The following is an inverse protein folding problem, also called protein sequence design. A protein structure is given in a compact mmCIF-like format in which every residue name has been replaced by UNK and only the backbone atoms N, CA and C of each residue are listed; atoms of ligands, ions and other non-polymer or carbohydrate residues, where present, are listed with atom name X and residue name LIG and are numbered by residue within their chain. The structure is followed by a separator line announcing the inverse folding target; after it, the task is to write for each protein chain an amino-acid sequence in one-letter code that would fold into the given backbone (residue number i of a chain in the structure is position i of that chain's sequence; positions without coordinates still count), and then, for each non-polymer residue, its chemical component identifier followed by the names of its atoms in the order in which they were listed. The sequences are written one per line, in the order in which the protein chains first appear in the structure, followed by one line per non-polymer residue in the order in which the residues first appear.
data_IF_341430667900
#
_entry.id   IF_341430667900
#
_cell.length_a   1.000
_cell.length_b   1.000
_cell.length_c   1.000
_cell.angle_alpha   90.00
_cell.angle_beta   90.00
_cell.angle_gamma   90.00
#
_symmetry.space_group_name_H-M   'P 1'
#
loop_
_entity.id
_entity.type
_entity.pdbx_description
1 polymer ?
#
# COMPACT_ATOMS: atom_id res chain seq x y z
N UNK A 1 12.91 31.97 32.28
CA UNK A 1 13.78 31.37 33.05
C UNK A 1 13.11 30.66 34.56
N UNK A 2 11.43 31.24 34.65
CA UNK A 2 11.16 30.71 35.79
C UNK A 2 9.83 30.07 35.74
N UNK A 3 9.33 29.53 34.46
CA UNK A 3 8.36 29.01 33.45
C UNK A 3 8.57 27.84 33.15
N UNK A 4 9.54 27.10 33.32
CA UNK A 4 10.36 26.03 32.63
C UNK A 4 10.86 24.67 33.85
N UNK A 5 10.32 24.88 34.98
CA UNK A 5 10.67 23.87 35.53
C UNK A 5 8.94 23.02 36.52
N UNK A 6 8.39 23.24 35.98
CA UNK A 6 7.19 22.58 35.44
C UNK A 6 6.48 21.53 34.31
N UNK A 7 7.21 21.10 33.64
CA UNK A 7 6.98 20.72 32.43
C UNK A 7 7.04 19.43 32.33
N UNK A 8 6.37 18.43 31.76
CA UNK A 8 6.95 17.17 32.21
C UNK A 8 7.60 16.83 31.02
N UNK A 9 9.03 15.57 31.35
CA UNK A 9 10.03 15.05 30.27
C UNK A 9 9.49 14.73 28.61
N UNK A 10 8.32 14.49 28.74
CA UNK A 10 7.77 14.25 27.13
C UNK A 10 7.88 15.15 26.81
N UNK A 11 8.03 16.46 26.83
CA UNK A 11 7.89 18.11 25.89
C UNK A 11 9.14 18.57 25.67
N UNK A 12 10.10 17.95 26.42
CA UNK A 12 11.43 18.20 26.24
C UNK A 12 12.15 17.50 25.60
N UNK A 13 11.48 16.36 24.79
CA UNK A 13 12.24 15.56 24.21
C UNK A 13 11.87 15.71 22.32
N UNK A 14 10.62 16.11 22.31
CA UNK A 14 10.00 17.04 21.05
C UNK A 14 10.84 17.97 20.86
N UNK A 15 11.08 19.27 21.76
CA UNK A 15 11.64 20.20 21.73
C UNK A 15 12.91 20.74 20.73
N UNK A 16 13.70 19.49 21.93
CA UNK A 16 14.90 18.74 21.18
C UNK A 16 15.30 17.90 19.90
N UNK A 17 14.93 17.60 19.27
CA UNK A 17 14.56 16.84 18.52
C UNK A 17 14.15 18.05 17.24
N UNK A 18 13.17 18.99 17.75
CA UNK A 18 12.71 20.27 16.42
C UNK A 18 13.92 20.75 17.03
N UNK A 19 14.69 21.46 17.66
CA UNK A 19 16.06 22.00 17.70
C UNK A 19 16.97 21.43 17.12
N UNK A 20 17.34 20.73 17.26
CA UNK A 20 18.11 19.27 15.86
C UNK A 20 17.37 19.82 14.79
N UNK A 21 16.68 19.30 14.51
CA UNK A 21 16.13 19.39 13.07
C UNK A 21 16.40 21.12 12.94
N UNK A 22 15.82 21.89 13.33
CA UNK A 22 15.82 23.35 12.95
C UNK A 22 17.99 23.83 12.81
N UNK A 23 18.54 23.00 14.17
CA UNK A 23 19.95 23.43 13.42
C UNK A 23 20.68 22.63 12.21
N UNK A 24 19.93 21.50 12.06
CA UNK A 24 20.77 20.75 10.95
C UNK A 24 19.59 21.34 9.52
N UNK A 25 18.77 22.37 9.36
CA UNK A 25 18.17 23.12 8.27
C UNK A 25 18.93 23.89 7.77
N UNK A 26 20.07 24.72 8.19
CA UNK A 26 21.54 25.72 8.16
C UNK A 26 22.28 25.04 7.23
N UNK A 27 22.27 23.58 7.14
CA UNK A 27 23.02 23.12 6.04
C UNK A 27 22.92 21.96 5.35
N UNK A 28 22.12 22.50 4.21
CA UNK A 28 22.26 21.53 2.81
C UNK A 28 21.60 20.18 2.89
N UNK A 29 20.38 20.13 2.75
CA UNK A 29 19.42 19.12 2.32
C UNK A 29 19.29 17.95 2.89
N UNK A 30 18.58 17.33 3.84
CA UNK A 30 17.66 15.77 3.71
C UNK A 30 16.45 15.91 2.91
N UNK A 31 16.99 15.11 1.43
CA UNK A 31 15.93 15.30 0.55
C UNK A 31 14.83 13.92 0.60
N UNK A 32 13.40 14.33 0.83
CA UNK A 32 12.98 13.04 0.02
C UNK A 32 13.53 12.15 -0.68
N UNK A 33 13.55 11.09 -0.13
CA UNK A 33 13.57 9.78 -1.23
C UNK A 33 12.98 10.02 -2.79
N UNK A 34 13.97 9.56 -3.67
CA UNK A 34 13.12 9.87 -4.98
C UNK A 34 13.12 8.41 -5.42
N UNK A 35 11.80 8.47 -6.73
CA UNK A 35 11.16 7.57 -7.29
C UNK A 35 12.08 6.37 -8.10
N UNK A 36 12.53 5.46 -8.79
CA UNK A 36 12.62 5.03 -9.61
C UNK A 36 11.89 4.95 -10.74
N UNK A 37 12.41 4.61 -12.01
CA UNK A 37 11.47 4.69 -13.31
C UNK A 37 10.56 3.48 -12.68
N UNK A 38 9.30 3.58 -13.20
CA UNK A 38 8.13 1.74 -13.36
C UNK A 38 8.40 1.80 -14.44
N UNK A 39 8.54 0.19 -14.57
CA UNK A 39 8.09 -0.20 -15.50
C UNK A 39 6.79 0.01 -16.34
N UNK A 40 6.05 0.03 -17.18
CA UNK A 40 4.72 0.07 -17.93
C UNK A 40 4.28 -1.09 -17.78
N UNK A 41 4.10 -2.16 -16.55
CA UNK A 41 3.48 -3.50 -16.72
C UNK A 41 2.35 -4.00 -17.70
N UNK A 42 1.91 -3.25 -18.98
CA UNK A 42 0.68 -3.45 -19.26
C UNK A 42 -0.10 -4.48 -19.13
N UNK A 43 -1.48 -4.23 -18.13
CA UNK A 43 -2.30 -5.57 -18.11
C UNK A 43 -2.86 -4.87 -19.38
N UNK A 44 -3.42 -5.90 -20.07
CA UNK A 44 -4.29 -5.53 -21.09
C UNK A 44 -6.18 -5.33 -20.34
N UNK A 45 -6.63 -4.39 -20.74
CA UNK A 45 -7.60 -3.86 -20.09
C UNK A 45 -8.77 -5.15 -21.38
N UNK A 46 -9.28 -6.09 -21.22
CA UNK A 46 -9.72 -7.27 -21.44
C UNK A 46 -11.33 -6.40 -21.63
N UNK A 47 -11.73 -5.50 -22.36
CA UNK A 47 -13.02 -5.16 -22.52
C UNK A 47 -13.98 -6.10 -22.02
N UNK A 48 -15.16 -5.74 -21.14
CA UNK A 48 -15.48 -6.70 -20.22
C UNK A 48 -16.97 -6.93 -20.81
N UNK A 49 -16.98 -7.85 -22.00
CA UNK A 49 -18.56 -8.37 -22.22
C UNK A 49 -19.43 -8.62 -21.12
N UNK A 50 -20.73 -7.62 -21.33
CA UNK A 50 -21.91 -7.66 -20.01
C UNK A 50 -22.68 -9.18 -20.05
N UNK A 51 -22.34 -9.88 -21.43
CA UNK A 51 -22.95 -11.00 -21.33
C UNK A 51 -22.76 -12.83 -20.21
N UNK A 52 -22.91 -13.14 -19.41
CA UNK A 52 -22.80 -14.03 -18.63
C UNK A 52 -23.28 -15.37 -19.57
N UNK A 53 -22.60 -16.32 -20.08
CA UNK A 53 -23.28 -17.26 -20.34
C UNK A 53 -23.53 -18.73 -19.44
N UNK A 54 -24.72 -18.92 -19.72
CA UNK A 54 -25.40 -20.60 -18.94
C UNK A 54 -24.14 -21.43 -18.70
N UNK A 55 -23.91 -22.04 -17.65
CA UNK A 55 -22.94 -23.51 -17.63
C UNK A 55 -23.02 -23.91 -18.45
N UNK A 56 -24.50 -24.45 -18.05
CA UNK A 56 -24.45 -25.90 -19.09
C UNK A 56 -25.01 -26.09 -20.54
N UNK A 57 -26.27 -24.94 -20.82
CA UNK A 57 -26.31 -24.51 -22.31
C UNK A 57 -25.54 -23.18 -23.23
N UNK A 58 -26.12 -22.83 -24.16
CA UNK A 58 -25.39 -21.90 -25.25
C UNK A 58 -26.46 -20.49 -24.59
N UNK A 59 -27.18 -20.17 -23.84
CA UNK A 59 -28.49 -19.35 -23.19
C UNK A 59 -27.28 -18.23 -22.27
N UNK A 60 -27.15 -16.87 -22.69
CA UNK A 60 -26.35 -15.80 -22.70
C UNK A 60 -27.19 -15.08 -21.93
N UNK A 61 -26.80 -14.22 -20.50
CA UNK A 61 -28.13 -13.21 -19.97
C UNK A 61 -26.97 -12.34 -19.47
N UNK A 62 -27.66 -10.59 -19.94
CA UNK A 62 -26.76 -10.04 -19.13
C UNK A 62 -26.12 -9.81 -17.67
N UNK A 63 -25.18 -9.58 -17.08
CA UNK A 63 -24.75 -9.18 -15.78
C UNK A 63 -26.02 -8.89 -14.91
N UNK A 64 -26.88 -7.25 -14.87
CA UNK A 64 -27.86 -7.03 -14.38
C UNK A 64 -29.56 -8.08 -14.23
N UNK A 65 -29.38 -9.26 -15.14
CA UNK A 65 -30.31 -10.45 -14.82
C UNK A 65 -29.82 -11.55 -14.44
N UNK A 66 -29.07 -11.48 -13.75
CA UNK A 66 -28.21 -12.36 -12.72
C UNK A 66 -29.02 -13.31 -12.28
N UNK A 67 -30.53 -12.52 -11.86
CA UNK A 67 -31.43 -13.48 -11.20
C UNK A 67 -32.18 -14.51 -12.14
N UNK A 68 -32.36 -13.95 -13.22
CA UNK A 68 -32.92 -14.69 -14.56
C UNK A 68 -32.07 -15.97 -14.71
N UNK A 69 -30.76 -16.10 -15.09
CA UNK A 69 -30.04 -16.88 -14.86
C UNK A 69 -30.10 -17.92 -14.18
N UNK A 70 -29.89 -17.10 -12.80
CA UNK A 70 -29.79 -18.39 -11.81
C UNK A 70 -31.17 -19.33 -11.52
N UNK A 71 -32.22 -18.69 -12.10
CA UNK A 71 -33.33 -19.12 -11.50
C UNK A 71 -33.45 -20.28 -13.05
N UNK A 72 -33.18 -20.10 -14.31
CA UNK A 72 -32.96 -21.12 -15.10
C UNK A 72 -31.81 -22.35 -14.85
N UNK A 73 -30.66 -21.80 -13.97
CA UNK A 73 -30.00 -23.05 -14.08
C UNK A 73 -30.86 -24.19 -13.17
N UNK A 74 -31.47 -23.27 -11.77
CA UNK A 74 -32.39 -24.37 -10.86
C UNK A 74 -33.12 -24.85 -11.95
N UNK A 75 -33.94 -24.38 -12.81
CA UNK A 75 -35.33 -24.58 -13.50
C UNK A 75 -35.13 -25.91 -14.54
N UNK A 76 -34.04 -25.48 -15.57
CA UNK A 76 -33.62 -26.59 -16.70
C UNK A 76 -32.70 -27.13 -16.15
N UNK A 77 -31.43 -27.21 -15.18
CA UNK A 77 -30.39 -27.27 -14.83
C UNK A 77 -30.11 -28.21 -13.48
N UNK A 78 -31.22 -27.66 -12.78
CA UNK A 78 -31.35 -28.59 -11.21
C UNK A 78 -30.34 -28.28 -10.54
N UNK A 79 -29.25 -26.97 -11.28
CA UNK A 79 -28.11 -26.49 -10.28
C UNK A 79 -28.45 -25.26 -9.28
N UNK A 80 -28.27 -25.43 -7.94
CA UNK A 80 -27.89 -24.21 -6.94
C UNK A 80 -26.98 -23.83 -6.81
N UNK A 81 -27.05 -22.51 -6.75
CA UNK A 81 -25.68 -22.03 -6.32
C UNK A 81 -25.64 -21.19 -4.59
N UNK A 82 -25.38 -21.69 -3.97
CA UNK A 82 -25.63 -21.19 -2.52
C UNK A 82 -24.89 -19.39 -2.22
N UNK A 83 -25.24 -18.62 -1.47
CA UNK A 83 -24.77 -17.61 -1.16
C UNK A 83 -24.00 -16.67 -2.30
N UNK A 84 -24.60 -16.53 -3.78
CA UNK A 84 -24.23 -15.48 -4.62
C UNK A 84 -23.92 -14.50 -4.33
N UNK A 85 -24.49 -13.58 -3.44
CA UNK A 85 -23.89 -12.26 -2.34
C UNK A 85 -22.41 -12.42 -1.96
N UNK A 86 -21.63 -13.42 -1.47
CA UNK A 86 -20.48 -13.84 -1.54
C UNK A 86 -19.81 -14.16 -2.49
N UNK A 87 -20.06 -13.88 -3.67
CA UNK A 87 -18.98 -14.10 -5.13
C UNK A 87 -18.90 -12.37 -5.38
N UNK A 88 -17.63 -12.76 -5.62
CA UNK A 88 -17.17 -11.31 -5.67
C UNK A 88 -16.84 -10.83 -6.79
N UNK A 89 -16.72 -11.72 -7.90
CA UNK A 89 -17.17 -12.00 -9.54
C UNK A 89 -18.14 -12.72 -10.04
N UNK A 90 -19.21 -12.67 -10.20
CA UNK A 90 -20.13 -13.42 -10.83
C UNK A 90 -19.94 -13.93 -12.57
N UNK A 91 -19.42 -13.16 -13.10
CA UNK A 91 -19.12 -13.77 -14.55
C UNK A 91 -17.49 -14.93 -14.43
N UNK A 92 -16.67 -14.40 -13.76
CA UNK A 92 -15.23 -14.93 -13.68
C UNK A 92 -15.81 -16.69 -13.21
N UNK A 93 -16.62 -16.51 -12.13
CA UNK A 93 -17.07 -17.79 -11.10
C UNK A 93 -17.84 -18.67 -12.19
N UNK A 94 -18.62 -18.10 -13.23
CA UNK A 94 -19.19 -18.65 -13.81
C UNK A 94 -18.63 -19.46 -15.34
N UNK A 95 -17.53 -18.56 -16.30
CA UNK A 95 -16.91 -18.95 -16.75
C UNK A 95 -15.86 -20.33 -16.28
N UNK A 96 -15.46 -20.20 -14.82
CA UNK A 96 -14.65 -20.79 -14.53
C UNK A 96 -15.56 -22.50 -14.15
N UNK A 97 -16.55 -22.45 -13.74
CA UNK A 97 -17.15 -23.56 -13.63
C UNK A 97 -17.72 -24.32 -14.90
N UNK A 98 -18.21 -23.25 -16.06
CA UNK A 98 -18.56 -23.63 -17.09
C UNK A 98 -17.56 -24.80 -17.90
N UNK A 99 -16.34 -23.93 -17.60
CA UNK A 99 -14.87 -24.77 -18.07
C UNK A 99 -15.02 -26.23 -17.41
N UNK A 100 -15.05 -26.35 -15.85
CA UNK A 100 -14.63 -27.12 -15.29
C UNK A 100 -15.65 -28.71 -14.91
N UNK A 101 -17.02 -28.04 -15.50
CA UNK A 101 -18.02 -29.55 -15.70
C UNK A 101 -18.04 -30.00 -16.67
N UNK A 102 -17.69 -29.26 -18.08
CA UNK A 102 -17.01 -29.62 -19.38
C UNK A 102 -15.73 -31.20 -19.21
N UNK A 103 -15.28 -30.68 -17.71
CA UNK A 103 -13.70 -31.48 -18.13
C UNK A 103 -13.88 -33.15 -17.38
N UNK A 104 -14.66 -32.45 -16.11
CA UNK A 104 -15.37 -33.89 -15.19
C UNK A 104 -17.09 -33.71 -14.38
N UNK A 105 -18.17 -34.64 -14.19
CA UNK A 105 -18.66 -34.49 -14.13
C UNK A 105 -18.84 -33.92 -13.06
N UNK A 106 -20.30 -33.50 -12.91
CA UNK A 106 -20.83 -32.16 -11.57
C UNK A 106 -20.96 -32.60 -10.20
N UNK A 107 -21.43 -34.25 -9.84
CA UNK A 107 -20.83 -34.74 -9.05
C UNK A 107 -19.91 -34.87 -8.12
N UNK A 108 -18.54 -34.39 -8.86
CA UNK A 108 -17.76 -34.72 -7.92
C UNK A 108 -17.36 -33.13 -7.37
N UNK A 109 -17.99 -32.61 -7.68
CA UNK A 109 -17.92 -30.46 -6.86
C UNK A 109 -19.07 -29.90 -6.25
N UNK A 110 -20.42 -30.88 -6.91
CA UNK A 110 -21.79 -30.40 -6.03
C UNK A 110 -22.03 -31.34 -4.80
N UNK A 111 -22.36 -30.64 -4.23
CA UNK A 111 -23.37 -31.79 -3.08
C UNK A 111 -24.68 -31.95 -4.02
N UNK A 112 -25.19 -33.65 -3.16
CA UNK A 112 -26.59 -33.57 -4.19
C UNK A 112 -27.43 -34.02 -3.54
N UNK A 113 -28.71 -32.69 -3.79
CA UNK A 113 -29.85 -32.46 -2.74
C UNK A 113 -31.33 -33.68 -3.84
N UNK A 114 -31.43 -34.58 -2.82
CA UNK A 114 -32.66 -35.67 -2.99
C UNK A 114 -34.07 -35.13 -2.61
N UNK A 115 -34.90 -34.45 -3.77
CA UNK A 115 -36.14 -33.97 -3.13
C UNK A 115 -36.72 -34.78 -3.67
N UNK A 116 -38.12 -35.46 -2.85
CA UNK A 116 -38.99 -36.47 -2.46
C UNK A 116 -38.42 -37.95 -2.19
N UNK A 117 -37.46 -37.92 -1.32
CA UNK A 117 -36.88 -38.83 -0.64
C UNK A 117 -37.58 -40.39 -0.26
N UNK A 118 -39.43 -39.86 -0.02
CA UNK A 118 -39.99 -41.22 0.23
C UNK A 118 -40.82 -41.02 -0.78
N UNK A 119 -40.63 -40.98 -1.64
CA UNK A 119 -41.18 -40.86 -3.59
C UNK A 119 -41.06 -42.67 -4.48
N UNK A 120 -41.72 -42.85 -4.80
CA UNK A 120 -40.95 -44.05 -5.83
C UNK A 120 -39.64 -43.17 -6.79
N UNK A 121 -39.00 -43.92 -7.18
CA UNK A 121 -37.41 -43.99 -7.91
C UNK A 121 -37.79 -42.95 -9.02
N UNK A 122 -38.59 -42.92 -9.62
CA UNK A 122 -39.29 -42.52 -10.88
C UNK A 122 -39.43 -40.37 -10.52
N UNK A 123 -39.77 -40.28 -9.57
CA UNK A 123 -40.61 -38.58 -9.19
C UNK A 123 -39.42 -37.95 -8.37
N UNK A 124 -38.10 -38.67 -7.87
CA UNK A 124 -36.85 -38.52 -7.40
C UNK A 124 -36.02 -37.51 -8.13
N UNK A 125 -36.29 -36.05 -7.46
CA UNK A 125 -35.24 -35.50 -8.50
C UNK A 125 -33.89 -34.81 -7.68
N UNK A 126 -33.04 -34.83 -8.35
CA UNK A 126 -31.76 -34.35 -7.79
C UNK A 126 -31.39 -33.20 -8.43
N UNK A 127 -31.11 -32.72 -7.11
CA UNK A 127 -30.29 -31.01 -7.48
C UNK A 127 -28.70 -30.97 -6.84
N UNK A 128 -28.00 -30.27 -7.84
CA UNK A 128 -26.52 -30.22 -7.22
C UNK A 128 -26.40 -28.73 -6.90
N UNK A 129 -25.81 -28.88 -5.73
CA UNK A 129 -25.39 -27.13 -4.62
C UNK A 129 -24.06 -27.12 -5.01
N UNK A 130 -23.72 -25.60 -5.51
CA UNK A 130 -22.41 -25.65 -5.10
C UNK A 130 -22.37 -24.35 -4.02
N UNK A 131 -21.37 -24.67 -2.99
CA UNK A 131 -21.40 -24.02 -2.20
C UNK A 131 -19.98 -23.97 -1.55
N UNK A 132 -19.83 -22.86 -0.64
CA UNK A 132 -18.36 -22.52 -0.16
C UNK A 132 -17.82 -23.35 0.63
N UNK A 133 -18.70 -24.03 1.75
CA UNK A 133 -18.34 -25.46 1.99
C UNK A 133 -17.45 -26.40 1.40
N UNK A 134 -17.36 -26.76 0.07
CA UNK A 134 -16.75 -27.58 -1.10
C UNK A 134 -15.51 -26.65 -1.25
N UNK A 135 -14.38 -27.66 -0.87
CA UNK A 135 -13.11 -27.12 -1.38
C UNK A 135 -12.92 -26.11 -2.27
N UNK A 136 -13.23 -26.72 -3.53
CA UNK A 136 -12.95 -25.74 -4.53
C UNK A 136 -13.36 -24.88 -4.78
N UNK A 137 -14.97 -25.15 -4.53
CA UNK A 137 -15.89 -23.85 -4.86
C UNK A 137 -15.40 -22.31 -3.82
N UNK A 138 -14.96 -22.95 -2.31
CA UNK A 138 -13.94 -22.32 -1.23
C UNK A 138 -13.23 -21.38 -2.23
N UNK A 139 -12.46 -22.45 -2.64
CA UNK A 139 -10.93 -21.39 -3.46
C UNK A 139 -11.30 -21.03 -4.12
N UNK A 140 -12.08 -20.83 -5.08
CA UNK A 140 -12.39 -20.18 -6.12
C UNK A 140 -13.26 -18.73 -5.81
N UNK A 141 -13.81 -18.88 -4.94
CA UNK A 141 -14.25 -17.36 -4.54
C UNK A 141 -13.43 -16.76 -3.45
N UNK A 142 -12.49 -17.20 -2.31
CA UNK A 142 -11.52 -16.63 -1.99
C UNK A 142 -10.44 -16.11 -3.09
N UNK A 143 -9.97 -17.05 -4.03
CA UNK A 143 -9.05 -16.07 -5.51
C UNK A 143 -10.00 -15.09 -6.04
N UNK A 144 -11.20 -14.83 -6.00
CA UNK A 144 -11.90 -13.97 -6.64
C UNK A 144 -12.11 -13.07 -5.67
N UNK A 145 -12.27 -13.15 -4.81
CA UNK A 145 -12.54 -12.04 -3.81
C UNK A 145 -11.05 -11.19 -3.35
N UNK A 146 -9.87 -11.86 -3.73
CA UNK A 146 -8.09 -11.60 -2.95
C UNK A 146 -7.95 -10.77 -4.64
N UNK A 147 -8.58 -11.26 -5.72
CA UNK A 147 -8.32 -10.71 -7.44
C UNK A 147 -9.07 -9.15 -7.33
N UNK A 148 -10.54 -8.84 -6.57
CA UNK A 148 -11.03 -7.86 -6.70
C UNK A 148 -10.70 -6.66 -5.50
N UNK A 149 -10.15 -7.85 -4.15
CA UNK A 149 -9.35 -6.78 -3.14
C UNK A 149 -8.37 -5.86 -4.20
N UNK A 150 -7.23 -6.69 -4.55
CA UNK A 150 -6.15 -6.15 -5.39
C UNK A 150 -6.49 -4.83 -6.21
N UNK A 151 -7.90 -5.12 -6.94
CA UNK A 151 -8.05 -3.93 -7.66
C UNK A 151 -8.80 -3.14 -6.94
N UNK A 152 -9.05 -3.02 -5.98
CA UNK A 152 -9.54 -1.69 -4.43
C UNK A 152 -8.30 -1.52 -4.13
N UNK A 153 -7.66 -1.87 -3.79
CA UNK A 153 -6.60 -1.26 -2.68
C UNK A 153 -5.91 -0.59 -3.68
N UNK A 154 -5.26 -1.41 -5.56
CA UNK A 154 -4.71 0.02 -6.49
C UNK A 154 -5.19 1.36 -6.49
N UNK A 155 -6.89 1.09 -6.68
CA UNK A 155 -8.02 2.13 -6.66
C UNK A 155 -7.58 3.07 -5.54
N UNK A 156 -7.60 3.04 -4.33
CA UNK A 156 -7.54 3.14 -2.93
C UNK A 156 -6.54 4.12 -3.11
N UNK A 157 -4.72 3.71 -3.34
CA UNK A 157 -4.09 4.04 -3.18
C UNK A 157 -3.96 5.16 -4.64
N UNK A 158 -4.39 4.77 -5.58
CA UNK A 158 -4.22 5.81 -6.29
C UNK A 158 -4.93 7.42 -6.11
N UNK A 159 -6.43 7.04 -5.48
CA UNK A 159 -7.35 8.04 -5.01
C UNK A 159 -6.23 8.55 -3.91
N UNK A 160 -5.27 8.09 -3.08
CA UNK A 160 -4.51 8.68 -1.75
C UNK A 160 -3.21 9.64 -2.46
N UNK A 161 -3.15 9.32 -3.74
CA UNK A 161 -2.51 10.17 -4.89
C UNK A 161 -2.58 11.40 -5.23
N UNK A 162 -4.11 11.22 -5.54
CA UNK A 162 -4.55 12.16 -6.27
C UNK A 162 -4.46 13.34 -5.79
N UNK A 163 -4.35 14.34 -6.38
CA UNK A 163 -4.25 15.48 -6.24
C UNK A 163 -4.31 16.44 -7.00
N UNK A 164 -5.51 15.87 -7.77
CA UNK A 164 -6.52 16.22 -8.54
C UNK A 164 -8.46 16.66 -8.38
N UNK A 165 -8.25 16.26 -7.38
CA UNK A 165 -9.71 16.48 -6.42
C UNK A 165 -10.33 17.20 -6.42
N UNK A 166 -11.55 17.30 -7.04
CA UNK A 166 -12.57 18.15 -7.13
C UNK A 166 -13.57 18.38 -6.71
N UNK A 167 -14.26 18.80 -6.03
CA UNK A 167 -15.85 18.98 -5.28
C UNK A 167 -16.15 19.82 -4.71
N UNK A 168 -17.44 19.98 -4.65
CA UNK A 168 -18.25 20.83 -3.72
C UNK A 168 -18.83 20.10 -2.09
N UNK A 169 -18.69 20.59 -1.05
CA UNK A 169 -19.08 20.27 -0.09
C UNK A 169 -20.83 20.36 -0.29
N UNK A 170 -21.31 18.92 0.31
CA UNK A 170 -22.64 19.08 0.22
C UNK A 170 -23.69 19.72 1.05
N UNK A 171 -23.17 20.29 2.32
CA UNK A 171 -23.85 20.97 3.48
C UNK A 171 -23.37 22.73 3.30
N UNK A 172 -22.41 23.13 2.53
CA UNK A 172 -22.23 24.54 2.90
C UNK A 172 -21.47 24.58 1.42
N UNK A 173 -21.37 26.03 1.46
CA UNK A 173 -20.93 26.56 -0.17
C UNK A 173 -19.57 26.69 -0.57
N UNK A 174 -18.86 25.69 -0.08
CA UNK A 174 -17.11 25.98 0.20
C UNK A 174 -16.88 24.58 -1.12
N UNK A 175 -16.24 24.89 -1.78
CA UNK A 175 -15.18 24.51 -2.84
C UNK A 175 -13.91 23.33 -2.16
N UNK A 176 -13.73 22.51 -2.67
CA UNK A 176 -12.35 21.93 -2.40
C UNK A 176 -11.77 21.26 -3.52
N UNK A 177 -10.19 21.43 -3.27
CA UNK A 177 -9.59 21.26 -4.42
C UNK A 177 -8.13 20.37 -4.18
N UNK A 178 -7.49 19.40 -4.85
CA UNK A 178 -6.05 18.90 -4.25
C UNK A 178 -6.54 17.01 -4.02
N UNK A 179 -6.69 17.19 -2.72
CA UNK A 179 -6.77 15.70 -1.97
C UNK A 179 -8.47 15.39 -1.42
N UNK A 180 -8.92 14.09 -1.83
CA UNK A 180 -10.38 13.65 -1.54
C UNK A 180 -10.15 14.56 0.44
N UNK A 181 -9.12 13.87 0.99
CA UNK A 181 -9.22 14.16 2.46
C UNK A 181 -9.47 15.47 2.91
N UNK A 182 -9.11 16.02 2.24
CA UNK A 182 -9.17 17.68 2.41
C UNK A 182 -10.97 18.32 2.64
N UNK A 183 -11.84 17.56 1.52
CA UNK A 183 -13.35 17.71 1.84
C UNK A 183 -13.81 16.56 3.08
N UNK A 184 -13.50 15.45 3.02
CA UNK A 184 -13.86 14.71 4.06
C UNK A 184 -13.60 14.79 5.34
N UNK A 185 -12.91 15.58 5.36
CA UNK A 185 -12.01 16.03 7.15
C UNK A 185 -12.83 17.57 7.44
N UNK A 186 -13.05 18.26 5.95
CA UNK A 186 -13.96 19.58 6.67
C UNK A 186 -15.50 19.09 7.01
N UNK A 187 -15.98 18.13 6.38
CA UNK A 187 -17.19 17.54 6.85
C UNK A 187 -17.10 16.97 7.99
N UNK A 188 -16.34 16.17 8.38
CA UNK A 188 -15.96 16.12 9.99
C UNK A 188 -16.40 16.95 10.68
N UNK A 189 -15.64 17.84 10.76
CA UNK A 189 -14.80 19.11 11.64
C UNK A 189 -15.86 19.97 11.41
N UNK A 190 -16.66 20.90 10.48
CA UNK A 190 -17.01 21.83 10.28
C UNK A 190 -18.65 21.04 10.45
N UNK A 191 -18.54 20.22 9.99
CA UNK A 191 -20.37 19.85 9.63
C UNK A 191 -20.88 18.67 10.67
N UNK A 192 -19.96 18.19 11.08
CA UNK A 192 -19.71 17.06 12.05
C UNK A 192 -20.57 16.05 11.53
N UNK A 193 -20.17 15.76 10.33
CA UNK A 193 -20.84 14.52 9.42
C UNK A 193 -19.57 13.57 9.03
N UNK A 194 -19.62 12.26 9.67
CA UNK A 194 -18.58 11.56 10.01
C UNK A 194 -19.11 10.49 9.08
N UNK A 195 -18.18 10.19 8.14
CA UNK A 195 -18.46 9.14 7.32
C UNK A 195 -17.15 7.77 7.05
N UNK A 196 -16.21 7.79 8.06
CA UNK A 196 -15.35 7.09 8.46
C UNK A 196 -13.76 8.39 7.78
N UNK A 197 -12.65 7.21 8.27
CA UNK A 197 -11.20 8.01 7.89
C UNK A 197 -11.18 8.21 6.00
N UNK A 198 -10.58 9.26 5.70
CA UNK A 198 -10.45 9.27 4.11
C UNK A 198 -9.36 8.18 3.45
N UNK A 199 -9.13 7.54 4.46
CA UNK A 199 -7.96 6.25 3.81
C UNK A 199 -8.81 4.99 3.92
N UNK A 200 -10.00 4.83 4.50
CA UNK A 200 -10.48 3.78 4.32
C UNK A 200 -11.86 3.72 3.81
N UNK A 201 -11.93 4.58 2.83
CA UNK A 201 -13.20 4.60 1.67
C UNK A 201 -12.61 5.01 0.25
N UNK A 202 -12.96 3.99 -0.09
CA UNK A 202 -12.84 3.63 -1.94
C UNK A 202 -14.06 4.11 -2.80
N UNK A 203 -13.54 4.60 -3.90
CA UNK A 203 -14.41 5.27 -5.04
C UNK A 203 -14.60 6.28 -4.70
N UNK A 204 -14.41 6.99 -4.00
CA UNK A 204 -14.52 8.37 -3.29
C UNK A 204 -15.79 9.25 -4.10
N UNK A 205 -15.45 9.17 -5.05
CA UNK A 205 -16.36 9.91 -6.13
C UNK A 205 -17.84 9.76 -6.59
N UNK A 206 -18.04 8.72 -6.65
CA UNK A 206 -19.21 7.79 -6.62
C UNK A 206 -19.77 7.79 -5.31
N UNK A 207 -18.84 7.61 -4.25
CA UNK A 207 -20.05 7.41 -2.78
C UNK A 207 -20.77 9.03 -2.71
N UNK A 208 -19.56 9.83 -2.87
CA UNK A 208 -20.15 11.57 -2.69
C UNK A 208 -21.75 11.41 -3.89
N UNK A 209 -21.48 10.97 -4.84
CA UNK A 209 -22.82 11.40 -5.67
C UNK A 209 -23.83 10.12 -5.53
N UNK A 210 -23.36 8.93 -5.11
CA UNK A 210 -24.16 8.57 -3.98
C UNK A 210 -25.34 9.09 -2.83
N UNK A 211 -24.27 9.73 -2.07
CA UNK A 211 -25.12 10.31 -0.95
C UNK A 211 -25.50 11.93 -1.34
N UNK A 212 -25.01 12.66 -2.67
CA UNK A 212 -25.51 13.96 -3.06
C UNK A 212 -27.12 13.67 -3.15
N UNK A 213 -27.14 12.60 -4.60
CA UNK A 213 -27.95 12.17 -5.17
C UNK A 213 -29.51 11.74 -3.68
N UNK A 214 -29.08 11.11 -2.94
CA UNK A 214 -30.22 11.07 -1.85
C UNK A 214 -30.09 12.14 -1.16
N UNK A 215 -29.39 13.32 -0.95
CA UNK A 215 -29.86 14.74 -0.50
C UNK A 215 -30.75 15.02 -1.63
N UNK A 216 -30.61 14.97 -2.86
CA UNK A 216 -31.31 16.05 -3.65
C UNK A 216 -32.61 15.72 -3.73
N UNK A 217 -32.91 13.63 -3.34
CA UNK A 217 -34.07 12.90 -3.51
C UNK A 217 -34.66 13.38 -2.00
N UNK A 218 -33.96 14.68 -1.40
CA UNK A 218 -34.46 15.05 0.04
C UNK A 218 -34.91 13.91 1.03
N UNK A 219 -33.86 12.82 0.83
CA UNK A 219 -33.65 11.88 1.74
C UNK A 219 -32.75 12.10 2.96
N UNK A 220 -32.53 11.99 4.24
CA UNK A 220 -32.04 11.53 5.37
C UNK A 220 -31.59 10.40 5.34
N UNK A 221 -29.67 10.64 5.27
CA UNK A 221 -28.77 9.50 5.38
C UNK A 221 -28.66 8.90 6.13
N UNK A 222 -29.07 9.08 7.56
CA UNK A 222 -29.08 8.32 8.33
C UNK A 222 -30.45 7.30 8.94
N UNK A 223 -31.57 8.06 8.50
CA UNK A 223 -32.76 7.10 8.89
C UNK A 223 -33.47 6.85 7.89
N UNK A 224 -32.94 7.20 6.65
CA UNK A 224 -34.02 6.98 4.80
C UNK A 224 -34.91 7.53 4.96
N UNK A 225 -35.92 8.36 6.44
CA UNK A 225 -36.97 9.46 5.81
C UNK A 225 -36.84 10.12 4.58
N UNK A 226 -37.66 10.64 3.87
CA UNK A 226 -37.96 11.14 2.72
C UNK A 226 -38.47 12.98 3.30
N UNK A 227 -38.07 13.88 3.01
CA UNK A 227 -38.94 14.92 3.43
C UNK A 227 -39.49 15.65 2.10
N UNK A 228 -40.11 16.78 2.39
CA UNK A 228 -41.02 18.13 1.33
C UNK A 228 -39.79 18.60 1.00
N UNK A 229 -39.15 19.19 1.41
CA UNK A 229 -38.29 20.47 1.41
C UNK A 229 -37.15 20.17 1.82
N UNK A 230 -35.73 20.99 0.78
CA UNK A 230 -34.49 20.81 1.33
C UNK A 230 -34.07 21.94 2.72
N UNK A 231 -35.07 22.22 3.37
CA UNK A 231 -34.97 23.32 4.71
C UNK A 231 -35.34 22.03 5.85
N UNK A 232 -36.69 21.40 5.95
CA UNK A 232 -37.20 20.51 6.20
C UNK A 232 -35.89 19.31 6.50
N UNK A 233 -35.41 18.96 5.58
CA UNK A 233 -34.51 18.11 5.73
C UNK A 233 -32.82 18.30 6.63
N UNK A 234 -32.65 19.83 6.24
CA UNK A 234 -31.50 19.84 7.29
C UNK A 234 -31.62 20.26 8.31
N UNK A 235 -32.75 20.93 8.48
CA UNK A 235 -33.36 21.38 10.43
C UNK A 235 -33.41 19.35 11.00
N UNK A 236 -34.11 18.47 10.38
CA UNK A 236 -34.45 17.39 10.58
C UNK A 236 -32.72 16.56 11.39
N UNK A 237 -32.29 16.90 9.97
CA UNK A 237 -30.88 16.35 10.23
C UNK A 237 -29.97 16.58 11.33
N UNK A 238 -29.95 18.45 11.49
CA UNK A 238 -29.66 19.16 12.65
C UNK A 238 -29.74 18.77 14.19
N UNK A 239 -31.66 18.74 14.14
CA UNK A 239 -31.89 18.64 15.28
C UNK A 239 -31.92 17.39 16.05
N UNK A 240 -32.05 16.22 15.08
CA UNK A 240 -32.07 14.87 15.75
C UNK A 240 -30.64 14.25 15.73
N UNK A 241 -29.80 15.28 15.07
CA UNK A 241 -28.13 14.56 15.40
C UNK A 241 -28.08 13.35 13.86
N UNK A 242 -28.61 13.45 13.05
CA UNK A 242 -28.00 12.58 11.98
C UNK A 242 -27.13 12.62 11.24
N UNK A 243 -25.77 12.68 12.00
CA UNK A 243 -24.63 12.95 11.60
C UNK A 243 -23.36 11.62 11.08
N UNK A 244 -24.52 10.87 10.75
CA UNK A 244 -23.64 9.15 10.03
C UNK A 244 -24.68 9.45 9.07
N UNK A 245 -23.74 8.56 8.09
CA UNK A 245 -24.89 7.61 7.53
C UNK A 245 -25.30 5.79 7.97
N UNK A 246 -26.42 5.59 7.46
CA UNK A 246 -27.12 4.32 8.03
C UNK A 246 -26.44 3.15 7.83
N UNK A 247 -25.36 2.59 8.89
CA UNK A 247 -24.85 1.84 9.15
C UNK A 247 -25.36 0.04 8.07
N UNK A 248 -26.26 -0.02 8.46
CA UNK A 248 -27.36 -1.06 8.65
C UNK A 248 -27.70 -1.47 6.62
N UNK A 249 -26.93 -0.09 5.78
CA UNK A 249 -28.06 0.12 4.29
C UNK A 249 -26.51 -0.45 3.87
N UNK A 250 -26.34 -1.78 3.39
CA UNK A 250 -25.50 -2.25 2.38
C UNK A 250 -24.92 -1.72 1.53
N UNK A 251 -26.23 -0.99 0.38
CA UNK A 251 -25.66 0.11 -0.65
C UNK A 251 -24.13 0.68 -0.64
N UNK A 252 -24.04 0.80 1.33
CA UNK A 252 -22.11 1.75 1.29
C UNK A 252 -21.09 0.70 0.99
N UNK A 253 -21.68 -0.40 1.36
CA UNK A 253 -20.20 -1.42 1.74
C UNK A 253 -19.41 -1.52 0.98
N UNK A 254 -19.73 -1.16 -0.35
CA UNK A 254 -18.79 -1.17 -1.58
C UNK A 254 -17.74 -0.05 -1.05
N UNK A 255 -17.77 1.07 -0.64
CA UNK A 255 -17.65 1.77 -0.38
C UNK A 255 -16.35 1.90 0.47
N UNK A 256 -16.25 1.53 1.71
CA UNK A 256 -15.03 0.66 2.68
C UNK A 256 -14.38 -0.62 2.47
N UNK A 257 -13.12 -0.25 2.85
CA UNK A 257 -12.22 -1.29 2.14
C UNK A 257 -11.95 -2.59 3.44
N UNK A 258 -12.74 -2.39 4.14
CA UNK A 258 -12.48 -3.40 5.46
C UNK A 258 -13.54 -4.28 5.14
N UNK A 259 -14.90 -3.88 3.89
CA UNK A 259 -15.45 -4.91 3.44
C UNK A 259 -15.15 -5.84 2.05
N UNK A 260 -13.86 -5.90 1.98
CA UNK A 260 -13.07 -6.56 1.46
C UNK A 260 -11.92 -7.29 1.05
N UNK A 261 -11.49 -7.15 2.87
CA UNK A 261 -11.02 -8.08 3.43
C UNK A 261 -10.69 -9.76 3.52
N UNK A 262 -11.89 -9.84 4.33
CA UNK A 262 -12.48 -11.33 4.76
C UNK A 262 -13.43 -11.57 3.52
N UNK A 263 -13.24 -12.81 3.41
CA UNK A 263 -14.40 -13.68 2.53
C UNK A 263 -15.17 -14.14 3.44
N UNK A 264 -16.98 -14.01 2.97
CA UNK A 264 -17.99 -14.35 4.11
C UNK A 264 -18.61 -13.33 5.14
N UNK A 265 -17.52 -12.70 5.42
CA UNK A 265 -17.71 -11.44 6.61
C UNK A 265 -17.72 -10.19 6.33
N UNK A 266 -18.95 -9.58 7.29
CA UNK A 266 -19.02 -8.33 7.21
C UNK A 266 -18.49 -7.25 7.60
N UNK A 267 -18.12 -5.94 7.72
CA UNK A 267 -17.93 -5.22 8.93
C UNK A 267 -18.28 -5.24 10.08
N UNK A 268 -19.68 -5.56 10.09
CA UNK A 268 -19.90 -5.88 11.77
C UNK A 268 -19.83 -7.03 12.59
N UNK A 269 -19.41 -8.13 11.72
CA UNK A 269 -18.79 -9.25 12.24
C UNK A 269 -17.12 -8.80 12.13
N UNK A 270 -16.07 -8.70 11.36
CA UNK A 270 -14.86 -8.22 11.83
C UNK A 270 -14.77 -7.23 12.99
N UNK A 271 -16.16 -6.28 13.29
CA UNK A 271 -15.63 -5.85 14.37
C UNK A 271 -15.88 -6.16 15.32
N UNK A 272 -16.64 -7.07 15.75
CA UNK A 272 -17.20 -7.88 17.28
C UNK A 272 -16.81 -9.02 17.54
N UNK A 273 -15.72 -9.09 16.13
CA UNK A 273 -14.28 -10.77 16.66
C UNK A 273 -13.08 -9.49 17.24
N UNK A 274 -13.27 -10.42 18.96
CA UNK A 274 -11.89 -9.26 19.60
C UNK A 274 -10.67 -9.73 18.80
N UNK A 275 -9.47 -8.39 18.72
CA UNK A 275 -8.55 -8.23 18.08
C UNK A 275 -7.72 -9.41 19.29
N UNK A 276 -7.83 -10.15 20.14
CA UNK A 276 -7.35 -10.95 20.87
C UNK A 276 -6.98 -12.64 20.66
N UNK A 277 -7.94 -12.94 19.68
CA UNK A 277 -7.78 -14.38 18.94
C UNK A 277 -7.33 -13.83 17.64
N UNK A 278 -7.04 -12.99 17.33
CA UNK A 278 -5.98 -12.81 16.12
C UNK A 278 -4.57 -13.47 15.96
N UNK A 279 -3.92 -12.99 16.84
CA UNK A 279 -2.80 -13.37 17.55
C UNK A 279 -2.07 -15.21 17.78
N UNK A 280 -3.66 -15.93 17.60
CA UNK A 280 -2.96 -17.42 17.69
C UNK A 280 -2.56 -18.05 16.63
N UNK A 281 -3.36 -17.29 15.20
CA UNK A 281 -3.42 -18.18 13.94
C UNK A 281 -1.97 -17.10 12.81
N UNK A 282 -1.33 -16.45 13.11
CA UNK A 282 -0.49 -16.01 12.35
C UNK A 282 0.30 -16.67 12.03
N UNK A 283 0.49 -18.28 12.35
CA UNK A 283 1.68 -18.58 11.40
C UNK A 283 1.54 -19.20 10.30
N UNK A 284 0.73 -19.21 9.22
CA UNK A 284 0.15 -19.63 8.55
C UNK A 284 -0.41 -18.91 7.31
N UNK A 285 0.90 -18.82 6.20
CA UNK A 285 0.60 -18.01 5.07
C UNK A 285 1.20 -16.71 4.77
N UNK A 286 2.33 -16.66 4.81
CA UNK A 286 3.14 -15.21 4.12
C UNK A 286 3.57 -15.75 2.84
N UNK A 287 3.19 -16.65 2.40
CA UNK A 287 3.32 -17.04 1.13
C UNK A 287 2.49 -16.22 -0.50
N UNK A 288 1.65 -15.39 0.00
CA UNK A 288 0.47 -14.79 -0.41
C UNK A 288 1.27 -13.52 -1.13
N UNK A 289 2.21 -13.02 -0.58
CA UNK A 289 3.12 -12.23 -1.39
C UNK A 289 3.37 -12.32 -2.53
N UNK A 290 2.92 -11.49 -3.34
CA UNK A 290 3.13 -11.46 -4.89
C UNK A 290 4.44 -10.97 -4.69
N UNK A 291 5.55 -10.93 -5.25
CA UNK A 291 6.97 -10.70 -4.81
C UNK A 291 6.68 -10.46 -6.61
N UNK A 292 6.21 -9.12 -6.91
CA UNK A 292 6.38 -8.11 -8.53
C UNK A 292 7.62 -8.42 -8.63
N UNK A 293 8.04 -9.37 -9.63
CA UNK A 293 9.55 -8.94 -10.38
C UNK A 293 10.12 -7.61 -9.78
N UNK A 294 10.92 -7.55 -8.61
CA UNK A 294 11.17 -6.10 -8.62
C UNK A 294 12.91 -5.99 -9.11
N UNK A 295 12.82 -5.73 -10.26
CA UNK A 295 14.11 -5.28 -11.15
C UNK A 295 15.23 -4.16 -10.59
N UNK A 296 15.81 -4.58 -9.75
CA UNK A 296 17.57 -3.52 -9.77
C UNK A 296 17.86 -2.51 -11.00
N UNK A 297 17.83 -1.39 -10.56
CA UNK A 297 17.75 -0.37 -11.52
C UNK A 297 19.82 -0.53 -11.48
N UNK A 298 20.02 -0.04 -12.57
CA UNK A 298 21.72 0.38 -13.12
C UNK A 298 22.17 1.45 -12.34
N UNK A 299 22.99 1.87 -11.51
CA UNK A 299 23.66 3.34 -11.40
C UNK A 299 24.18 4.64 -11.62
N UNK A 300 23.94 4.31 -13.24
CA UNK A 300 23.88 4.74 -14.63
C UNK A 300 23.09 5.18 -15.59
N UNK A 301 22.20 4.44 -15.57
CA UNK A 301 21.11 4.29 -16.56
C UNK A 301 20.00 3.99 -16.30
N UNK A 302 18.91 3.80 -17.13
CA UNK A 302 17.43 3.47 -16.62
C UNK A 302 17.10 2.31 -17.27
N UNK A 303 18.56 1.38 -17.23
CA UNK A 303 18.24 -0.10 -17.62
C UNK A 303 17.87 -0.81 -16.28
N UNK A 304 17.02 -1.68 -15.93
CA UNK A 304 16.57 -2.86 -15.48
C UNK A 304 16.79 -3.71 -15.60
N UNK A 305 17.63 -4.61 -14.16
CA UNK A 305 17.26 -6.18 -14.04
C UNK A 305 16.75 -6.88 -13.16
N UNK A 306 16.37 -7.94 -13.68
CA UNK A 306 15.65 -9.22 -12.83
C UNK A 306 16.83 -9.79 -11.78
N UNK A 307 18.30 -10.14 -12.07
CA UNK A 307 19.18 -10.31 -11.07
C UNK A 307 19.94 -9.59 -10.66
N UNK A 308 20.15 -9.48 -9.84
CA UNK A 308 21.95 -8.84 -9.37
C UNK A 308 23.10 -9.29 -10.54
N UNK A 309 23.42 -10.00 -10.71
CA UNK A 309 24.42 -10.83 -11.31
C UNK A 309 24.22 -9.86 -12.30
N UNK A 310 22.92 -10.35 -13.17
CA UNK A 310 22.93 -9.54 -14.75
C UNK A 310 22.90 -8.39 -14.86
N UNK A 311 22.93 -7.03 -13.51
CA UNK A 311 23.11 -5.96 -12.61
C UNK A 311 24.37 -5.48 -13.46
N UNK A 312 25.04 -6.37 -12.38
CA UNK A 312 26.36 -6.25 -12.31
C UNK A 312 27.24 -6.72 -13.93
N UNK A 313 26.86 -7.12 -14.53
CA UNK A 313 27.22 -7.64 -15.88
C UNK A 313 26.92 -6.53 -17.06
N UNK A 314 25.62 -5.75 -17.07
CA UNK A 314 25.44 -4.77 -17.44
C UNK A 314 26.30 -3.65 -16.97
N UNK A 315 26.27 -3.52 -15.66
CA UNK A 315 27.32 -2.13 -15.16
C UNK A 315 28.95 -2.19 -15.51
N UNK A 316 28.88 -3.58 -15.98
CA UNK A 316 30.60 -3.73 -16.31
C UNK A 316 30.75 -3.93 -17.81
N UNK A 317 29.43 -4.50 -18.76
CA UNK A 317 30.03 -4.35 -19.48
C UNK A 317 29.71 -2.98 -20.59
N UNK A 318 28.54 -1.95 -20.08
CA UNK A 318 27.91 -1.09 -20.52
C UNK A 318 28.46 0.29 -20.12
N UNK A 319 29.32 0.06 -19.13
CA UNK A 319 30.12 1.51 -18.02
C UNK A 319 30.88 1.04 -17.50
N UNK A 320 31.77 -0.02 -17.56
CA UNK A 320 33.05 -0.33 -17.26
C UNK A 320 33.15 -0.42 -15.61
N UNK A 321 31.98 -0.17 -15.20
CA UNK A 321 31.73 -0.58 -13.89
C UNK A 321 31.97 -1.85 -13.29
N UNK A 322 32.59 -2.20 -12.04
CA UNK A 322 32.95 -3.24 -11.81
C UNK A 322 32.45 -3.27 -10.38
N UNK A 323 31.57 -3.36 -9.82
CA UNK A 323 30.91 -3.21 -8.56
C UNK A 323 31.55 -4.28 -7.57
N UNK A 324 31.56 -5.86 -8.22
CA UNK A 324 32.19 -6.76 -7.40
C UNK A 324 33.84 -6.62 -6.47
N UNK A 325 34.57 -6.20 -7.80
CA UNK A 325 36.06 -5.67 -7.81
C UNK A 325 36.31 -4.57 -6.33
N UNK A 326 35.69 -3.57 -6.85
CA UNK A 326 35.55 -2.64 -5.65
C UNK A 326 35.22 -2.64 -4.43
N UNK A 327 34.19 -3.60 -4.26
CA UNK A 327 33.79 -4.04 -3.33
C UNK A 327 35.39 -5.40 -2.33
N UNK A 328 35.55 -6.02 -2.97
CA UNK A 328 37.06 -6.49 -2.74
C UNK A 328 38.30 -5.78 -2.36
N UNK A 329 38.75 -5.42 -3.64
CA UNK A 329 39.40 -4.45 -3.48
C UNK A 329 39.62 -2.70 -2.08
N UNK A 330 38.49 -2.53 -1.55
CA UNK A 330 38.60 -1.77 -0.56
C UNK A 330 37.83 -2.56 0.41
N UNK A 331 37.64 -3.45 0.61
CA UNK A 331 37.38 -4.26 2.25
C UNK A 331 35.86 -3.70 2.28
N UNK A 332 34.83 -3.46 1.71
CA UNK A 332 33.15 -2.74 1.78
C UNK A 332 32.62 -3.87 2.70
N UNK A 333 32.31 -3.06 4.27
CA UNK A 333 31.23 -4.02 4.25
C UNK A 333 29.76 -3.42 4.11
N UNK A 334 28.58 -4.48 4.82
CA UNK A 334 27.51 -4.20 3.97
C UNK A 334 27.27 -2.62 3.77
N UNK A 335 27.19 -2.07 5.29
CA UNK A 335 26.84 -0.40 5.23
C UNK A 335 27.88 0.72 4.33
N UNK A 336 29.08 0.15 4.37
CA UNK A 336 29.69 1.17 3.07
C UNK A 336 28.86 0.46 2.04
N UNK A 337 28.91 -0.27 1.81
CA UNK A 337 28.37 -0.67 0.38
C UNK A 337 26.94 -0.02 -0.03
N UNK A 338 26.31 0.17 0.86
CA UNK A 338 24.80 0.63 0.94
C UNK A 338 25.04 2.10 0.92
N UNK A 339 26.02 2.86 1.67
CA UNK A 339 26.66 4.46 1.47
C UNK A 339 27.01 4.39 0.28
N UNK A 340 28.16 3.96 -0.35
CA UNK A 340 28.26 3.94 -1.77
C UNK A 340 27.65 3.97 -2.77
N UNK A 341 26.93 2.98 -2.70
CA UNK A 341 25.55 2.87 -3.60
C UNK A 341 24.45 4.16 -3.52
N UNK A 342 24.08 4.93 -2.41
CA UNK A 342 23.57 6.10 -2.10
C UNK A 342 23.87 7.12 -2.46
N UNK A 343 25.51 7.33 -2.52
CA UNK A 343 26.29 8.19 -2.79
C UNK A 343 26.80 8.18 -4.37
N UNK A 344 26.76 7.32 -5.43
CA UNK A 344 26.98 7.39 -6.48
C UNK A 344 25.54 7.71 -7.18
N UNK A 345 24.56 7.30 -6.65
CA UNK A 345 22.81 7.41 -6.96
C UNK A 345 22.81 8.89 -7.00
N UNK A 346 22.77 9.49 -5.45
CA UNK A 346 22.86 10.79 -5.35
C UNK A 346 23.71 11.76 -6.64
N UNK A 347 24.92 11.43 -6.78
CA UNK A 347 25.60 12.35 -7.50
C UNK A 347 25.17 12.37 -9.27
N UNK A 348 24.68 10.80 -9.55
CA UNK A 348 24.05 10.71 -10.92
C UNK A 348 22.50 11.44 -10.85
N UNK A 349 22.31 11.57 -9.95
CA UNK A 349 21.11 12.56 -9.79
C UNK A 349 21.20 13.66 -9.88
N UNK A 350 22.00 14.37 -9.41
CA UNK A 350 22.58 15.61 -9.12
C UNK A 350 23.20 16.46 -10.56
N UNK A 351 23.62 15.14 -12.02
CA UNK A 351 23.99 15.18 -12.94
C UNK A 351 25.38 15.79 -12.62
N UNK A 352 26.20 15.35 -11.35
CA UNK A 352 27.37 15.90 -11.19
C UNK A 352 28.33 14.63 -11.03
N UNK A 353 29.23 15.06 -11.89
CA UNK A 353 30.75 13.90 -11.74
C UNK A 353 31.39 13.50 -10.32
N UNK A 354 31.34 12.27 -9.28
CA UNK A 354 31.75 12.48 -8.27
C UNK A 354 33.08 12.30 -8.19
N UNK A 355 34.04 12.57 -9.50
CA UNK A 355 35.23 12.04 -9.41
C UNK A 355 36.00 13.73 -9.56
N UNK A 356 35.35 14.27 -10.50
CA UNK A 356 36.13 15.96 -10.87
C UNK A 356 34.98 16.85 -10.42
N UNK A 357 33.89 16.85 -9.61
CA UNK A 357 32.82 17.96 -9.47
C UNK A 357 32.30 18.65 -10.43
N UNK A 358 32.53 18.42 -11.50
CA UNK A 358 32.06 19.13 -12.63
C UNK A 358 30.29 18.21 -12.92
N UNK A 359 29.56 19.66 -13.52
CA UNK A 359 27.87 19.32 -13.49
C UNK A 359 27.70 19.83 -14.70
N UNK A 360 27.00 18.91 -15.15
CA UNK A 360 26.10 18.89 -16.55
C UNK A 360 24.54 18.45 -16.26
N UNK A 361 24.34 19.35 -17.80
CA UNK A 361 22.40 19.99 -17.83
C UNK A 361 21.94 18.50 -17.87
N UNK A 362 22.34 16.95 -18.60
CA UNK A 362 21.94 16.04 -18.29
C UNK A 362 22.18 14.73 -18.15
N UNK A 363 21.88 13.40 -17.51
CA UNK A 363 22.52 12.39 -17.35
C UNK A 363 22.91 11.87 -18.59
N UNK A 364 22.37 12.28 -19.65
CA UNK A 364 23.05 11.55 -20.81
C UNK A 364 24.57 12.10 -21.10
N UNK A 365 24.68 13.37 -20.84
CA UNK A 365 25.87 14.53 -20.91
C UNK A 365 27.20 14.16 -20.11
N UNK A 366 26.50 13.37 -18.52
CA UNK A 366 27.28 13.21 -17.42
C UNK A 366 28.04 11.88 -17.85
N UNK A 367 27.14 10.85 -18.18
CA UNK A 367 27.65 9.66 -18.41
C UNK A 367 29.13 9.32 -19.44
N UNK A 368 28.15 10.34 -20.56
CA UNK A 368 29.36 10.23 -22.24
C UNK A 368 31.10 10.66 -21.47
N UNK A 369 30.46 12.02 -20.53
CA UNK A 369 31.98 12.41 -19.86
C UNK A 369 32.68 11.87 -18.77
N UNK A 370 32.26 10.83 -17.95
CA UNK A 370 32.57 9.30 -17.09
C UNK A 370 33.04 8.41 -17.95
N UNK A 371 32.66 8.03 -19.23
CA UNK A 371 33.38 7.24 -20.07
C UNK A 371 34.27 7.51 -20.80
N UNK A 372 34.57 8.83 -21.52
CA UNK A 372 35.66 9.48 -22.17
C UNK A 372 36.64 9.60 -21.47
N UNK A 373 36.69 10.20 -19.96
CA UNK A 373 37.54 10.49 -18.87
C UNK A 373 37.79 9.54 -17.73
N UNK A 374 36.65 8.40 -18.13
CA UNK A 374 36.87 6.88 -17.57
C UNK A 374 36.71 6.98 -15.82
N UNK A 375 36.30 8.09 -15.37
CA UNK A 375 35.75 8.40 -14.11
C UNK A 375 34.56 7.78 -13.45
N UNK A 376 34.74 6.76 -14.23
CA UNK A 376 33.28 5.71 -13.83
C UNK A 376 34.32 4.70 -13.15
N UNK A 377 35.17 4.32 -13.38
CA UNK A 377 36.10 2.97 -13.09
C UNK A 377 36.86 3.82 -11.33
N UNK A 378 37.02 4.76 -11.06
CA UNK A 378 37.55 5.28 -10.08
C UNK A 378 36.89 5.89 -8.94
N UNK A 379 37.07 5.57 -7.99
CA UNK A 379 36.21 6.10 -7.06
C UNK A 379 36.88 7.25 -6.08
N UNK A 380 36.34 7.96 -5.28
CA UNK A 380 36.82 9.35 -4.80
C UNK A 380 37.02 8.78 -3.62
N UNK A 381 37.75 9.30 -2.47
CA UNK A 381 38.74 9.11 -1.33
C UNK A 381 37.20 8.67 -0.26
N UNK A 382 37.77 8.19 0.32
CA UNK A 382 36.55 6.91 1.67
C UNK A 382 35.44 8.48 2.15
N UNK A 383 36.48 9.35 2.65
CA UNK A 383 35.67 11.14 3.28
C UNK A 383 34.75 10.96 2.85
N UNK A 384 35.00 11.30 0.82
CA UNK A 384 33.30 11.66 0.36
C UNK A 384 32.19 10.96 0.43
N UNK A 385 32.41 9.82 0.35
CA UNK A 385 31.55 8.98 0.16
C UNK A 385 30.78 8.00 1.55
N UNK A 386 31.70 7.91 2.30
CA UNK A 386 31.64 7.12 3.87
C UNK A 386 30.71 8.06 4.85
N UNK A 387 29.85 8.69 4.23
CA UNK A 387 29.21 9.80 5.51
C UNK A 387 27.34 9.91 6.11
N UNK A 388 27.67 9.61 7.11
CA UNK A 388 26.04 9.40 7.61
C UNK A 388 24.88 9.64 7.20
N UNK A 389 24.96 10.59 6.03
CA UNK A 389 23.79 11.46 5.49
C UNK A 389 23.38 10.43 4.37
N UNK A 390 24.61 8.87 3.71
CA UNK A 390 24.17 8.08 3.08
C UNK A 390 23.72 6.83 3.07
N UNK A 391 23.14 6.46 4.89
CA UNK A 391 22.74 5.92 5.23
C UNK A 391 21.11 5.90 4.87
N UNK A 392 20.92 6.76 4.66
CA UNK A 392 19.36 7.06 3.68
C UNK A 392 19.38 6.76 2.72
N UNK A 393 18.97 5.43 1.78
CA UNK A 393 18.33 5.60 0.60
C UNK A 393 17.88 7.06 -0.06
N UNK A 394 18.50 6.68 -1.18
CA UNK A 394 18.52 8.41 -2.13
C UNK A 394 17.26 7.77 -2.90
N UNK A 395 16.81 7.02 -3.22
CA UNK A 395 15.43 6.04 -3.97
C UNK A 395 14.90 5.32 -3.09
N UNK A 396 13.63 5.30 -2.90
CA UNK A 396 12.56 4.65 -2.51
C UNK A 396 12.90 2.81 -3.29
N UNK A 397 12.33 2.28 -2.52
CA UNK A 397 12.02 0.67 -3.06
C UNK A 397 13.73 0.18 -3.41
N UNK A 398 14.65 0.79 -3.30
CA UNK A 398 15.80 0.20 -3.97
C UNK A 398 16.09 -0.74 -3.60
N UNK A 399 15.95 -2.00 -4.65
CA UNK A 399 15.94 -3.46 -4.87
C UNK A 399 17.58 -3.59 -4.99
N UNK A 400 18.34 -2.68 -5.26
CA UNK A 400 20.02 -3.04 -5.30
C UNK A 400 20.72 -3.43 -4.04
N UNK A 401 20.02 -1.90 -2.71
CA UNK A 401 20.25 -2.09 -1.49
C UNK A 401 20.10 -3.41 -0.96
N UNK A 402 18.90 -4.29 -1.42
CA UNK A 402 18.07 -5.49 -0.44
C UNK A 402 19.06 -6.77 -0.83
N UNK A 403 19.65 -6.35 -1.71
CA UNK A 403 20.77 -7.68 -2.69
C UNK A 403 21.92 -7.57 -2.14
N UNK A 404 22.44 -6.75 -1.63
CA UNK A 404 23.81 -6.83 -1.28
C UNK A 404 23.94 -7.58 -0.85
N UNK A 405 25.43 -8.23 -0.73
CA UNK A 405 25.48 -9.41 -0.13
C UNK A 405 27.19 -9.42 1.03
N UNK A 406 26.91 -9.57 2.25
CA UNK A 406 27.92 -9.35 2.96
C UNK A 406 28.82 -10.24 2.83
N UNK A 407 29.69 -9.97 2.74
CA UNK A 407 30.87 -10.78 2.81
C UNK A 407 31.41 -11.00 4.11
N UNK A 408 31.87 -12.38 4.73
CA UNK A 408 31.78 -12.34 6.31
C UNK A 408 33.88 -12.77 6.23
N UNK A 409 34.18 -12.15 5.03
CA UNK A 409 35.82 -11.82 5.10
C UNK A 409 36.33 -10.52 4.89
N UNK A 410 35.68 -9.47 5.79
CA UNK A 410 35.99 -8.49 5.46
C UNK A 410 36.41 -8.40 6.84
N UNK A 411 38.09 -8.40 7.12
CA UNK A 411 38.65 -8.05 8.31
C UNK A 411 38.25 -7.27 9.25
N UNK A 412 37.85 -7.26 10.44
CA UNK A 412 37.93 -6.14 11.28
C UNK A 412 38.59 -5.36 11.88
N UNK A 413 39.21 -4.44 10.74
CA UNK A 413 40.31 -3.75 11.11
C UNK A 413 39.73 -2.58 12.11
N UNK A 414 39.93 -2.41 13.00
CA UNK A 414 39.33 -1.34 14.02
C UNK A 414 40.47 -0.48 14.13
N UNK A 415 39.59 0.67 13.37
CA UNK A 415 39.57 2.46 13.51
C UNK A 415 38.45 2.92 13.92
N UNK A 416 38.07 2.82 15.02
CA UNK A 416 37.34 3.95 16.21
C UNK A 416 36.75 5.50 15.01
N UNK A 417 35.80 5.23 14.17
CA UNK A 417 34.60 6.49 13.77
C UNK A 417 33.82 5.44 14.19
N UNK A 418 32.53 4.58 15.42
CA UNK A 418 31.66 4.41 15.34
C UNK A 418 30.58 5.67 15.63
N UNK A 419 30.30 6.03 14.39
CA UNK A 419 28.65 6.41 15.03
C UNK A 419 27.72 5.88 15.46
N UNK A 420 27.27 5.94 17.12
CA UNK A 420 26.70 5.07 17.50
C UNK A 420 25.57 4.96 17.01
N UNK A 421 25.24 3.44 16.15
CA UNK A 421 23.73 3.25 15.32
C UNK A 421 22.96 2.89 17.00
N UNK A 422 22.02 3.95 17.73
CA UNK A 422 21.07 3.30 18.49
C UNK A 422 20.11 2.57 17.99
N UNK A 423 20.07 1.41 18.18
CA UNK A 423 18.52 0.31 17.92
C UNK A 423 17.52 0.99 19.10
N UNK A 424 15.97 1.03 18.45
CA UNK A 424 14.91 1.59 19.63
C UNK A 424 14.70 0.84 20.51
N UNK A 425 16.13 -0.29 21.03
CA UNK A 425 15.61 -0.82 22.52
C UNK A 425 16.33 0.00 23.83
N UNK A 426 14.79 0.46 23.90
CA UNK A 426 14.61 1.69 25.15
C UNK A 426 14.60 1.22 26.60
N UNK A 427 16.19 0.28 26.95
CA UNK A 427 16.18 -0.96 28.22
C UNK A 427 17.27 -0.07 28.33
N UNK A 428 17.85 1.38 27.52
CA UNK A 428 19.00 1.60 28.33
C UNK A 428 19.24 2.82 28.24
N UNK A 429 18.22 3.85 27.93
CA UNK A 429 17.83 5.45 28.17
C UNK A 429 18.21 6.52 29.41
N UNK A 430 18.86 5.10 30.62
CA UNK A 430 20.03 6.25 31.54
C UNK A 430 21.04 6.25 31.13
N UNK A 431 21.87 5.30 30.45
CA UNK A 431 23.32 5.27 30.37
C UNK A 431 23.22 6.24 29.13
N UNK A 432 22.58 6.48 28.06
CA UNK A 432 22.64 7.26 27.17
C UNK A 432 22.71 8.67 27.51
N UNK A 433 21.28 8.88 28.68
CA UNK A 433 21.41 10.13 29.05
C UNK A 433 23.13 10.40 29.78
N UNK A 434 23.56 9.74 30.50
CA UNK A 434 24.98 10.36 30.76
C UNK A 434 26.23 10.46 29.82
N UNK A 435 26.35 9.67 29.17
CA UNK A 435 27.24 9.73 27.56
C UNK A 435 26.44 10.40 27.04
N UNK A 436 25.40 11.27 27.07
CA UNK A 436 24.98 12.39 25.71
C UNK A 436 26.16 13.36 25.82
N UNK A 437 26.41 13.98 24.42
CA UNK A 437 27.51 14.85 23.63
C UNK A 437 26.65 15.94 24.32
N UNK A 438 25.16 16.41 25.00
CA UNK A 438 24.41 17.87 25.36
C UNK A 438 25.21 17.72 27.36
N UNK A 439 25.52 16.77 27.72
CA UNK A 439 26.08 16.88 28.95
C UNK A 439 27.51 16.66 29.34
N UNK A 440 28.39 16.69 28.05
CA UNK A 440 29.95 16.60 28.35
C UNK A 440 29.71 18.25 27.95
N UNK A 441 28.62 18.92 26.81
CA UNK A 441 29.07 20.54 26.74
C UNK A 441 28.52 20.94 27.79
N UNK A 442 27.74 20.81 28.59
CA UNK A 442 26.84 21.15 29.87
C UNK A 442 27.97 21.42 30.81
N UNK A 443 29.10 20.34 31.00
CA UNK A 443 29.90 19.74 31.83
C UNK A 443 31.39 20.82 31.36
N UNK A 444 31.50 21.32 30.17
CA UNK A 444 32.46 21.93 29.95
C UNK A 444 32.22 23.77 30.29
N UNK A 445 30.81 24.06 30.06
CA UNK A 445 30.49 25.35 29.97
C UNK A 445 30.21 25.56 31.81
N UNK A 446 29.82 24.68 32.33
CA UNK A 446 29.90 24.95 34.27
C UNK A 446 31.59 24.93 34.45
N UNK A 447 32.64 24.62 33.78
CA UNK A 447 33.76 24.59 34.54
C UNK A 447 34.47 25.86 33.92
N UNK A 448 33.66 26.30 32.96
CA UNK A 448 34.11 27.94 32.25
C UNK A 448 33.92 28.82 33.19
N UNK A 449 32.66 28.71 33.89
CA UNK A 449 32.05 29.46 35.02
C UNK A 449 32.26 29.61 36.29
N UNK A 450 33.49 28.59 36.94
CA UNK A 450 34.17 28.53 38.11
C UNK A 450 35.45 28.99 37.90
N UNK A 451 35.97 29.20 36.76
CA UNK A 451 37.11 30.06 36.59
C UNK A 451 37.21 31.42 36.73
N UNK A 452 36.00 32.18 36.69
CA UNK A 452 36.09 33.92 36.48
C UNK A 452 35.92 34.31 38.09
#
# INVERSE_FOLDING_TARGET
LSSLESMQPTCLQSKLIIIIFILILDTECILEPLSLPESPGGVDAVESSPYVPCIFCKECYVLAEQNQLLKHMIIEHKLVIADVKLVADFRSYILYWKRRFAEQPVTDFCSVIRTNSKAPLEEQDNYFLLCDVLPEDRLLREQLQQKRLREILEQQQQERYDTSFHSMCMFCDQEFTGNRSVLLNHMAREHAFNIGLPDNIVNCYEFLAVLQGKLDNLQCLYCEKVFRDKNTLKDHMRKKQHRRINAKNKEYDKFYIINYLEFGKSWEEVQSEDDRELLDNLEEDWSDWEEHPVCAVCLFCEQQADTTEKLYLHMQKSHGFHFPKIKSEHGLNFYQQVKLVNFIRREIHHCRCYNCQEKFESKGGLISHMEETKHIAFLPARSTWDQPQYYFPTYENDILLCTLSDSEDAKAEDQSEEVPVVGEDISSLKALKQSSVLNQLLWKENKSQEKF
#
